data_IF_828816194732
#
_entry.id   IF_828816194732
#
_cell.length_a   1.000
_cell.length_b   1.000
_cell.length_c   1.000
_cell.angle_alpha   90.00
_cell.angle_beta   90.00
_cell.angle_gamma   90.00
#
_symmetry.space_group_name_H-M   'P 1'
#
loop_
_entity.id
_entity.type
_entity.pdbx_description
1 polymer ?
#
# COMPACT_ATOMS: atom_id res chain seq x y z
N UNK A 1 -4.45 -17.13 15.28
CA UNK A 1 -4.34 -16.49 14.74
C UNK A 1 -5.79 -15.76 15.53
N UNK A 2 -5.64 -14.34 15.74
CA UNK A 2 -6.89 -14.09 17.17
C UNK A 2 -7.48 -13.75 15.77
N UNK A 3 -9.20 -14.49 16.30
CA UNK A 3 -10.49 -14.33 15.28
C UNK A 3 -10.73 -12.74 14.96
N UNK A 4 -10.31 -11.70 16.02
CA UNK A 4 -10.28 -10.44 15.57
C UNK A 4 -9.52 -9.93 14.47
N UNK A 5 -8.58 -10.43 13.79
CA UNK A 5 -7.99 -9.55 12.65
C UNK A 5 -8.96 -9.52 11.41
N UNK A 6 -9.49 -11.01 11.51
CA UNK A 6 -10.42 -10.93 10.31
C UNK A 6 -11.73 -10.18 10.58
N UNK A 7 -12.42 -10.35 11.80
CA UNK A 7 -13.66 -8.84 12.07
C UNK A 7 -12.81 -7.47 11.84
N UNK A 8 -12.12 -7.33 12.11
CA UNK A 8 -10.85 -5.84 11.68
C UNK A 8 -11.35 -5.88 10.66
N UNK A 9 -10.85 -6.16 9.61
CA UNK A 9 -10.80 -6.31 7.89
C UNK A 9 -11.55 -6.62 7.49
N UNK A 10 -12.83 -7.06 7.86
CA UNK A 10 -14.56 -7.65 7.64
C UNK A 10 -14.77 -5.36 7.52
N UNK A 11 -14.64 -5.69 9.16
CA UNK A 11 -15.20 -3.99 9.46
C UNK A 11 -14.78 -2.87 8.25
N UNK A 12 -13.53 -2.86 7.62
CA UNK A 12 -12.48 -2.06 6.97
C UNK A 12 -12.98 -1.78 5.78
N UNK A 13 -12.94 -3.19 5.33
CA UNK A 13 -13.86 -3.84 3.95
C UNK A 13 -15.34 -3.27 3.83
N UNK A 14 -16.43 -3.24 5.00
CA UNK A 14 -17.69 -2.58 4.77
C UNK A 14 -17.41 -1.20 4.51
N UNK A 15 -16.81 -0.48 5.75
CA UNK A 15 -16.38 0.74 5.29
C UNK A 15 -15.96 1.09 4.07
N UNK A 16 -14.86 0.33 3.83
CA UNK A 16 -14.51 1.41 2.08
C UNK A 16 -15.64 0.64 1.30
N UNK A 17 -16.46 -0.05 0.98
CA UNK A 17 -17.61 -0.02 0.74
C UNK A 17 -18.77 0.86 0.56
N UNK A 18 -18.72 1.38 1.72
CA UNK A 18 -20.22 2.16 1.70
C UNK A 18 -19.01 3.89 1.54
N UNK A 19 -17.99 3.94 1.76
CA UNK A 19 -17.18 5.06 1.54
C UNK A 19 -17.38 4.91 -0.40
N UNK A 20 -17.09 3.90 -1.25
CA UNK A 20 -16.96 3.91 -2.54
C UNK A 20 -18.45 4.10 -3.32
N UNK A 21 -19.57 3.05 -1.89
CA UNK A 21 -21.13 3.72 -2.88
C UNK A 21 -21.64 4.91 -2.40
N UNK A 22 -21.32 5.91 -1.07
CA UNK A 22 -21.63 7.02 -0.64
C UNK A 22 -20.70 8.22 -2.06
N UNK A 23 -19.96 7.58 -2.50
CA UNK A 23 -18.52 8.61 -3.22
C UNK A 23 -19.62 8.35 -4.98
N UNK A 24 -19.98 6.79 -5.36
CA UNK A 24 -20.69 6.92 -6.44
C UNK A 24 -22.10 7.47 -6.66
N UNK A 25 -23.07 7.40 -5.33
CA UNK A 25 -24.55 7.52 -5.01
C UNK A 25 -24.95 9.55 -5.27
N UNK A 26 -23.37 9.28 -4.44
CA UNK A 26 -23.56 11.27 -4.68
C UNK A 26 -22.73 11.96 -5.63
N UNK A 27 -22.38 11.59 -6.86
CA UNK A 27 -22.63 12.51 -7.84
C UNK A 27 -23.84 12.98 -8.55
N UNK A 28 -23.90 14.14 -7.77
CA UNK A 28 -25.05 14.86 -7.94
C UNK A 28 -25.24 15.87 -7.08
N UNK A 29 -25.07 15.56 -5.83
CA UNK A 29 -25.65 16.85 -4.77
C UNK A 29 -24.46 16.95 -4.47
N UNK A 30 -23.49 16.26 -4.40
CA UNK A 30 -21.83 16.42 -3.45
C UNK A 30 -21.03 17.51 -4.33
N UNK A 31 -19.84 17.79 -4.00
CA UNK A 31 -19.07 18.71 -4.35
C UNK A 31 -17.89 17.33 -5.27
N UNK A 32 -17.69 17.56 -6.61
CA UNK A 32 -16.87 16.59 -7.28
C UNK A 32 -15.83 16.07 -6.79
N UNK A 33 -14.69 16.74 -5.99
CA UNK A 33 -13.83 16.64 -5.56
C UNK A 33 -14.39 15.56 -4.60
N UNK A 34 -14.86 15.89 -3.47
CA UNK A 34 -15.36 15.07 -2.31
C UNK A 34 -15.80 13.85 -2.96
N UNK A 35 -16.69 13.27 -3.98
CA UNK A 35 -17.14 12.23 -4.13
C UNK A 35 -15.81 11.30 -4.74
N UNK A 36 -14.69 12.27 -5.35
CA UNK A 36 -13.73 11.59 -6.02
C UNK A 36 -12.50 11.00 -5.50
N UNK A 37 -12.86 11.47 -3.88
CA UNK A 37 -11.84 11.37 -2.64
C UNK A 37 -12.51 10.09 -1.52
N UNK A 38 -13.66 9.98 -2.08
CA UNK A 38 -14.49 8.85 -1.01
C UNK A 38 -14.23 7.70 -2.29
N UNK A 39 -14.12 7.69 -3.72
CA UNK A 39 -14.10 6.53 -4.52
C UNK A 39 -12.75 6.26 -4.31
N UNK A 40 -11.78 7.43 -4.65
CA UNK A 40 -9.91 6.66 -3.87
C UNK A 40 -9.92 5.98 -2.68
N UNK A 41 -10.38 6.50 -1.92
CA UNK A 41 -10.21 5.86 -0.68
C UNK A 41 -10.71 4.55 -0.31
N UNK A 42 -11.96 5.05 -0.90
CA UNK A 42 -13.48 3.89 -0.75
C UNK A 42 -12.37 2.35 -1.23
N UNK A 43 -12.00 2.37 -2.90
CA UNK A 43 -11.43 1.69 -3.38
C UNK A 43 -9.59 0.96 -2.95
N UNK A 44 -9.26 1.39 -2.39
CA UNK A 44 -8.07 1.40 -1.63
C UNK A 44 -8.35 0.48 -0.67
N UNK A 45 -8.98 0.95 0.30
CA UNK A 45 -9.68 0.09 1.87
C UNK A 45 -10.22 -1.26 1.16
N UNK A 46 -10.50 -1.49 -0.13
CA UNK A 46 -11.27 -2.71 -0.20
C UNK A 46 -10.27 -3.44 -0.98
N UNK A 47 -9.53 -3.21 -1.67
CA UNK A 47 -8.26 -3.39 -2.13
C UNK A 47 -7.50 -4.25 -1.12
N UNK A 48 -6.95 -3.32 0.34
CA UNK A 48 -5.79 -4.18 1.09
C UNK A 48 -7.18 -4.89 2.42
N UNK A 49 -8.00 -4.64 1.86
CA UNK A 49 -9.33 -5.86 2.57
C UNK A 49 -9.04 -7.59 2.16
N UNK A 50 -9.63 -6.97 1.09
CA UNK A 50 -9.35 -8.66 0.25
C UNK A 50 -8.42 -8.75 0.00
N UNK A 51 -6.95 -8.07 -0.09
CA UNK A 51 -6.30 -9.24 -0.12
C UNK A 51 -5.43 -9.65 1.49
N UNK A 52 -5.78 -8.87 2.46
CA UNK A 52 -5.82 -9.32 3.86
C UNK A 52 -6.68 -10.48 4.56
N UNK A 53 -8.54 -10.52 3.86
CA UNK A 53 -8.85 -11.40 3.79
C UNK A 53 -8.22 -12.95 3.15
N UNK A 54 -7.93 -12.74 1.87
CA UNK A 54 -7.86 -14.08 0.93
C UNK A 54 -6.01 -14.39 1.80
N UNK A 55 -5.42 -13.67 2.56
CA UNK A 55 -4.12 -14.06 2.85
C UNK A 55 -4.18 -14.40 4.34
N UNK A 56 -5.84 -14.31 4.83
CA UNK A 56 -5.96 -15.10 6.44
C UNK A 56 -6.67 -16.57 5.95
N UNK A 57 -7.53 -16.63 5.14
CA UNK A 57 -7.83 -17.69 4.55
C UNK A 57 -6.76 -18.43 3.56
N UNK A 58 -5.98 -18.17 3.41
CA UNK A 58 -4.96 -19.08 2.89
C UNK A 58 -3.96 -19.89 3.96
N UNK A 59 -3.58 -19.14 4.67
CA UNK A 59 -3.11 -19.31 6.06
C UNK A 59 -3.55 -20.39 7.01
N UNK A 60 -4.93 -20.12 7.12
CA UNK A 60 -6.55 -21.21 7.75
C UNK A 60 -6.02 -22.31 7.13
N UNK A 61 -6.42 -22.37 5.85
CA UNK A 61 -6.62 -23.66 4.94
C UNK A 61 -4.81 -24.49 4.96
N UNK A 62 -3.51 -23.69 5.31
CA UNK A 62 -2.09 -24.41 5.51
C UNK A 62 -1.50 -23.98 6.35
N UNK A 63 -2.17 -24.38 7.73
CA UNK A 63 -1.33 -24.43 8.85
C UNK A 63 0.48 -24.50 9.02
N UNK A 64 0.59 -25.98 8.20
CA UNK A 64 1.82 -26.17 7.91
C UNK A 64 2.59 -25.14 7.31
N UNK A 65 2.46 -24.47 6.38
CA UNK A 65 3.36 -23.20 5.85
C UNK A 65 3.21 -22.33 6.84
N UNK A 66 1.80 -21.59 7.50
CA UNK A 66 2.27 -20.99 8.53
C UNK A 66 3.16 -21.16 9.42
N UNK A 67 3.63 -22.05 9.89
CA UNK A 67 4.31 -22.49 11.15
C UNK A 67 6.14 -22.30 10.43
N UNK A 68 5.80 -22.78 9.21
CA UNK A 68 7.52 -22.55 8.39
C UNK A 68 8.00 -21.38 8.38
N UNK A 69 7.01 -19.96 8.07
CA UNK A 69 7.06 -18.69 8.04
C UNK A 69 7.28 -18.33 9.39
N UNK A 70 6.57 -19.06 10.05
CA UNK A 70 7.33 -18.37 11.52
C UNK A 70 8.70 -18.67 11.90
N UNK A 71 9.14 -20.08 11.58
CA UNK A 71 10.56 -20.71 11.74
C UNK A 71 11.03 -19.52 10.60
N UNK A 72 11.33 -19.35 9.57
CA UNK A 72 11.72 -19.00 8.59
C UNK A 72 12.00 -16.98 9.14
N UNK A 73 10.97 -17.19 9.71
CA UNK A 73 11.15 -15.47 10.16
C UNK A 73 12.18 -14.86 11.27
N UNK A 74 12.52 -16.14 11.83
CA UNK A 74 13.95 -16.04 13.12
C UNK A 74 15.02 -16.61 12.40
N UNK A 75 15.19 -16.92 10.91
CA UNK A 75 16.19 -17.33 10.64
C UNK A 75 16.95 -16.07 9.88
N UNK A 76 18.40 -15.92 10.19
CA UNK A 76 19.28 -14.44 9.67
C UNK A 76 19.22 -14.64 8.13
N UNK A 77 19.32 -15.95 7.06
CA UNK A 77 19.76 -16.32 5.65
C UNK A 77 18.29 -15.76 5.34
N UNK A 78 16.65 -15.88 6.22
CA UNK A 78 15.77 -15.60 4.73
C UNK A 78 15.70 -13.97 5.46
N UNK A 79 15.61 -13.73 6.73
CA UNK A 79 15.94 -12.28 6.75
C UNK A 79 16.32 -11.47 5.66
N UNK A 80 17.91 -11.77 5.56
CA UNK A 80 18.52 -11.15 4.58
C UNK A 80 18.37 -10.81 3.40
N UNK A 81 17.65 -12.65 2.32
CA UNK A 81 16.69 -12.68 1.60
C UNK A 81 15.63 -12.03 1.02
N UNK A 82 14.88 -11.50 2.18
CA UNK A 82 13.63 -10.82 2.63
C UNK A 82 13.84 -9.58 2.11
N UNK A 83 14.81 -8.44 3.00
CA UNK A 83 15.20 -7.54 3.07
C UNK A 83 15.90 -7.27 1.30
N UNK A 84 16.61 -8.29 0.87
CA UNK A 84 17.27 -7.80 -0.29
C UNK A 84 15.96 -7.51 -1.41
N UNK A 85 14.77 -8.53 -1.24
CA UNK A 85 13.37 -8.83 -2.12
C UNK A 85 12.88 -7.31 -2.08
N UNK A 86 12.93 -6.91 -0.65
CA UNK A 86 12.08 -5.98 -0.72
C UNK A 86 13.12 -4.15 -0.95
N UNK A 87 14.07 -4.32 -1.48
CA UNK A 87 15.19 -3.29 -1.75
C UNK A 87 14.83 -3.59 -3.31
N UNK A 88 15.07 -4.31 -4.16
CA UNK A 88 14.74 -4.25 -5.34
C UNK A 88 13.40 -4.06 -5.67
N UNK A 89 12.36 -4.46 -4.72
CA UNK A 89 10.68 -4.18 -5.42
C UNK A 89 10.78 -2.73 -4.89
N UNK A 90 11.59 -2.13 -4.23
CA UNK A 90 11.67 -0.30 -4.26
C UNK A 90 12.48 0.20 -5.73
N UNK A 91 13.52 0.00 -5.36
CA UNK A 91 14.32 0.11 -6.96
C UNK A 91 13.64 -0.25 -8.07
N UNK A 92 12.56 -0.98 -8.00
CA UNK A 92 11.65 -1.24 -9.38
C UNK A 92 10.68 -0.01 -9.25
N UNK A 93 10.05 -0.37 -7.87
CA UNK A 93 8.64 0.39 -8.13
C UNK A 93 9.08 2.25 -8.46
N UNK A 94 9.58 2.63 -7.67
CA UNK A 94 10.42 3.95 -8.18
C UNK A 94 10.43 4.30 -8.84
N UNK A 95 11.33 3.29 -10.19
CA UNK A 95 11.62 3.62 -11.55
C UNK A 95 9.98 4.10 -11.89
N UNK A 96 9.83 2.78 -11.93
CA UNK A 96 7.89 2.86 -12.52
C UNK A 96 7.07 4.15 -12.28
N UNK A 97 7.65 4.89 -10.55
CA UNK A 97 6.52 5.80 -10.24
C UNK A 97 6.95 7.03 -11.28
N UNK A 98 8.41 6.49 -11.82
CA UNK A 98 8.77 8.09 -12.72
C UNK A 98 7.69 8.32 -13.65
N UNK A 99 6.48 7.34 -14.22
CA UNK A 99 5.65 7.57 -15.45
C UNK A 99 4.75 8.30 -14.61
N UNK A 100 4.09 8.33 -13.50
CA UNK A 100 3.26 8.91 -12.94
C UNK A 100 3.35 10.63 -13.46
N UNK A 101 3.80 11.36 -12.84
CA UNK A 101 4.42 13.18 -13.25
C UNK A 101 3.44 13.03 -14.84
N UNK A 102 4.26 12.05 -15.78
CA UNK A 102 3.95 12.10 -17.33
C UNK A 102 2.44 11.82 -17.56
N UNK A 103 2.07 11.28 -17.15
CA UNK A 103 0.37 10.56 -17.09
C UNK A 103 -0.15 11.91 -16.31
N UNK A 104 -0.06 12.57 -15.55
CA UNK A 104 -1.02 13.71 -15.01
C UNK A 104 -0.45 15.22 -15.87
N UNK A 105 0.35 15.37 -16.15
CA UNK A 105 0.49 16.41 -17.27
C UNK A 105 0.27 15.92 -18.79
N UNK A 106 -0.21 14.94 -19.08
CA UNK A 106 -0.87 14.25 -20.22
C UNK A 106 -2.58 14.47 -20.26
N UNK A 107 -3.26 14.38 -18.52
CA UNK A 107 -4.38 14.23 -18.13
C UNK A 107 -4.90 16.30 -17.73
N UNK A 108 -3.95 16.78 -18.28
CA UNK A 108 -3.84 18.67 -18.26
C UNK A 108 -4.33 18.92 -16.59
N UNK A 109 -3.75 17.64 -15.72
CA UNK A 109 -3.96 18.20 -14.20
C UNK A 109 -3.40 19.00 -13.29
N UNK A 110 -3.62 19.53 -12.46
CA UNK A 110 -3.22 21.19 -12.10
C UNK A 110 -1.81 21.01 -11.35
N UNK A 111 -0.94 21.86 -12.04
CA UNK A 111 0.71 21.92 -11.53
C UNK A 111 1.10 21.70 -10.27
N UNK A 112 1.00 21.79 -9.13
CA UNK A 112 0.22 21.68 -7.80
C UNK A 112 0.37 20.34 -7.45
N UNK A 113 -0.04 19.42 -8.04
CA UNK A 113 -0.68 17.80 -7.77
C UNK A 113 0.51 17.46 -8.45
N UNK A 114 0.92 17.67 -9.84
CA UNK A 114 1.94 17.19 -10.38
C UNK A 114 3.81 17.10 -9.51
N UNK A 115 3.39 18.52 -9.09
CA UNK A 115 4.74 18.87 -7.70
C UNK A 115 4.65 17.46 -6.27
N UNK A 116 3.46 17.68 -6.28
CA UNK A 116 2.84 16.99 -4.89
C UNK A 116 4.04 15.35 -4.96
N UNK A 117 3.20 15.00 -6.61
CA UNK A 117 3.99 13.33 -6.34
C UNK A 117 5.48 13.11 -6.71
N UNK A 118 5.73 14.66 -7.37
CA UNK A 118 7.36 14.60 -7.09
C UNK A 118 7.94 14.83 -5.97
N UNK A 119 7.09 15.46 -5.27
CA UNK A 119 7.68 15.45 -3.76
C UNK A 119 7.82 14.32 -3.14
N UNK A 120 6.82 13.84 -2.73
CA UNK A 120 6.57 12.21 -2.43
C UNK A 120 7.20 11.34 -2.79
N UNK A 121 7.68 11.41 -3.96
CA UNK A 121 9.09 10.63 -5.13
C UNK A 121 10.55 11.10 -3.94
N UNK A 122 10.43 12.72 -4.06
CA UNK A 122 11.49 12.77 -3.35
C UNK A 122 12.05 12.31 -2.09
N UNK A 123 10.89 12.88 -1.23
CA UNK A 123 10.75 11.94 0.19
C UNK A 123 11.17 10.51 0.11
N UNK A 124 10.36 9.91 -0.72
CA UNK A 124 10.68 8.31 -0.88
C UNK A 124 12.32 8.20 -0.54
N UNK A 125 13.15 9.04 -1.65
CA UNK A 125 14.57 8.49 -1.65
C UNK A 125 15.30 9.42 -0.31
N UNK A 126 14.93 10.39 0.25
CA UNK A 126 15.19 11.12 1.25
C UNK A 126 15.22 9.95 2.75
N UNK A 127 14.28 8.99 2.88
CA UNK A 127 13.94 8.35 3.66
C UNK A 127 14.74 7.18 3.56
N UNK A 128 15.46 6.55 2.47
CA UNK A 128 15.97 5.64 1.65
C UNK A 128 17.63 6.17 2.23
N UNK A 129 17.69 7.25 1.68
CA UNK A 129 18.84 8.15 2.51
C UNK A 129 19.57 7.92 3.58
N UNK A 130 18.75 8.28 4.24
CA UNK A 130 18.79 8.41 5.76
C UNK A 130 19.11 7.25 6.20
N UNK A 131 18.31 5.84 5.81
CA UNK A 131 18.63 4.68 6.72
C UNK A 131 19.55 4.11 5.99
N UNK A 132 20.16 4.55 4.74
CA UNK A 132 21.18 4.04 4.23
C UNK A 132 22.58 4.67 5.19
N UNK A 133 22.40 6.09 5.55
CA UNK A 133 23.35 6.82 6.35
C UNK A 133 23.42 5.78 7.81
N UNK A 134 22.17 5.44 8.92
CA UNK A 134 22.22 5.56 9.39
C UNK A 134 22.46 3.37 9.90
N UNK A 135 22.53 2.76 8.49
CA UNK A 135 22.92 1.65 8.88
C UNK A 135 24.18 1.62 8.11
N UNK A 136 24.80 2.03 7.31
CA UNK A 136 26.24 2.28 7.33
C UNK A 136 27.39 2.80 8.65
N UNK A 137 26.75 3.24 9.38
CA UNK A 137 27.56 3.59 11.03
C UNK A 137 27.33 2.63 11.82
N UNK A 138 26.23 1.51 11.41
CA UNK A 138 25.96 0.80 12.69
C UNK A 138 26.45 -0.88 12.11
N UNK A 139 26.07 -1.05 11.48
CA UNK A 139 27.20 -1.94 10.90
C UNK A 139 28.23 -1.63 9.86
#
# INVERSE_FOLDING_TARGET
>A
MKKGSAVRNAIVLATGILLLGAGLLGVGDMARNVSGLCIGIGSGLIGMSIANLIMIRYYAKRPAIKRQQEIEAGDERSVSINNLSKAKAFDITVKIMMLIPFLLILADSPLWITLAVVAFYLFSYSIRYYYLVKYSKVM
#
